data_IF_328502802875
#
_entry.id   IF_328502802875
#
_cell.length_a   1.000
_cell.length_b   1.000
_cell.length_c   1.000
_cell.angle_alpha   90.00
_cell.angle_beta   90.00
_cell.angle_gamma   90.00
#
_symmetry.space_group_name_H-M   'P 1'
#
loop_
_entity.id
_entity.type
_entity.pdbx_description
1 polymer ?
#
# COMPACT_ATOMS: atom_id res chain seq x y z
N UNK A 1 27.19 -29.74 -17.43
CA UNK A 1 26.19 -29.42 -17.46
C UNK A 1 25.93 -28.38 -16.10
N UNK A 2 25.86 -27.09 -16.86
CA UNK A 2 26.39 -25.95 -15.69
C UNK A 2 24.53 -25.41 -15.18
N UNK A 3 25.28 -25.58 -14.53
CA UNK A 3 23.49 -25.13 -13.29
C UNK A 3 23.45 -23.55 -13.29
N UNK A 4 22.88 -22.85 -13.83
CA UNK A 4 22.91 -21.04 -14.42
C UNK A 4 22.18 -20.90 -13.04
N UNK A 5 22.69 -20.55 -11.66
CA UNK A 5 21.97 -19.77 -10.43
C UNK A 5 21.22 -18.68 -11.09
N UNK A 6 20.14 -19.20 -10.84
CA UNK A 6 19.12 -18.18 -11.05
C UNK A 6 19.36 -17.22 -9.33
N UNK A 7 20.14 -16.42 -9.57
CA UNK A 7 20.29 -15.06 -8.63
C UNK A 7 18.89 -14.48 -9.02
N UNK A 8 17.40 -14.46 -8.93
CA UNK A 8 16.90 -13.11 -8.73
C UNK A 8 17.14 -12.48 -7.45
N UNK A 9 18.51 -11.51 -7.91
CA UNK A 9 18.42 -10.48 -6.75
C UNK A 9 17.07 -9.55 -7.04
N UNK A 10 16.00 -9.64 -6.44
CA UNK A 10 14.96 -8.96 -5.90
C UNK A 10 15.66 -7.49 -5.74
N UNK A 11 15.26 -6.56 -6.35
CA UNK A 11 15.74 -5.25 -6.12
C UNK A 11 14.99 -4.33 -5.29
N UNK A 12 15.31 -4.29 -3.70
CA UNK A 12 14.80 -2.95 -3.05
C UNK A 12 15.57 -2.14 -2.94
N UNK A 13 14.44 -0.83 -2.64
CA UNK A 13 15.33 0.74 -2.30
C UNK A 13 15.58 0.61 -0.93
N UNK A 14 15.48 -0.75 -0.22
CA UNK A 14 16.03 -0.29 0.93
C UNK A 14 18.19 -0.81 0.78
N UNK A 15 18.10 -1.53 0.14
CA UNK A 15 19.31 -2.09 -0.62
C UNK A 15 20.68 -1.14 -0.40
N UNK A 16 20.06 0.38 -0.72
CA UNK A 16 21.03 1.11 -0.61
C UNK A 16 20.97 1.97 0.58
N UNK A 17 20.49 1.27 2.07
CA UNK A 17 20.84 1.74 2.71
C UNK A 17 22.00 0.42 3.66
N UNK A 18 21.60 -0.35 3.39
CA UNK A 18 22.43 -1.60 3.28
C UNK A 18 24.17 -2.20 2.94
N UNK A 19 24.30 -1.83 1.61
CA UNK A 19 24.77 -2.29 0.38
C UNK A 19 25.70 -1.06 0.20
N UNK A 20 27.36 -1.07 -0.04
CA UNK A 20 28.38 -0.13 -0.46
C UNK A 20 28.05 0.33 -2.01
N UNK A 21 28.44 1.40 -1.93
CA UNK A 21 28.52 1.98 -3.28
C UNK A 21 28.88 1.53 -4.79
N UNK A 22 29.18 -0.22 -4.55
CA UNK A 22 29.60 -0.57 -5.74
C UNK A 22 28.01 -1.81 -6.03
N UNK A 23 27.18 -1.62 -5.41
CA UNK A 23 25.45 -2.17 -5.66
C UNK A 23 24.99 -1.43 -6.70
N UNK A 24 24.56 -2.35 -7.98
CA UNK A 24 23.88 -1.96 -8.79
C UNK A 24 22.78 -1.05 -8.32
N UNK A 25 22.46 0.18 -8.46
CA UNK A 25 21.49 1.48 -8.12
C UNK A 25 20.18 1.35 -8.76
N UNK A 26 20.92 1.00 -10.44
CA UNK A 26 19.89 1.42 -11.10
C UNK A 26 19.16 0.32 -12.26
N UNK A 27 18.02 -0.09 -12.16
CA UNK A 27 17.49 -0.53 -13.07
C UNK A 27 16.93 0.36 -14.35
N UNK A 28 17.50 0.45 -15.00
CA UNK A 28 17.11 1.39 -16.63
C UNK A 28 16.02 0.55 -17.42
N UNK A 29 14.73 1.30 -17.36
CA UNK A 29 13.45 1.14 -18.18
C UNK A 29 14.06 1.54 -19.66
N UNK A 30 13.71 0.27 -20.15
CA UNK A 30 14.35 0.43 -21.64
C UNK A 30 13.37 1.19 -22.36
N UNK A 31 11.87 1.96 -22.13
CA UNK A 31 11.44 2.80 -22.76
C UNK A 31 11.60 4.30 -22.12
N UNK A 32 11.73 5.27 -23.64
CA UNK A 32 11.90 6.76 -23.55
C UNK A 32 10.50 7.00 -23.31
N UNK A 33 10.27 7.43 -22.10
CA UNK A 33 9.06 7.79 -21.78
C UNK A 33 8.11 8.80 -21.64
N UNK A 34 9.13 10.21 -22.31
CA UNK A 34 9.32 11.66 -22.27
C UNK A 34 10.38 11.69 -23.15
N UNK A 35 9.60 12.74 -24.76
CA UNK A 35 10.58 13.04 -25.08
C UNK A 35 9.83 13.12 -26.43
N UNK A 36 10.67 13.62 -27.63
CA UNK A 36 10.14 13.41 -29.48
C UNK A 36 10.37 11.87 -29.02
N UNK A 37 9.11 11.62 -29.81
CA UNK A 37 8.91 9.58 -29.85
C UNK A 37 8.68 8.97 -28.17
N UNK A 38 8.88 9.80 -27.47
CA UNK A 38 7.95 9.12 -26.11
C UNK A 38 6.63 8.26 -26.04
N UNK A 39 6.88 7.63 -24.86
CA UNK A 39 5.42 6.62 -25.20
C UNK A 39 4.15 7.49 -24.44
N UNK A 40 5.04 8.62 -23.78
CA UNK A 40 3.73 9.92 -22.87
C UNK A 40 3.73 10.57 -24.01
N UNK A 41 4.04 10.76 -25.02
CA UNK A 41 3.99 11.61 -26.29
C UNK A 41 2.39 12.15 -26.54
N UNK A 42 2.02 13.29 -26.29
CA UNK A 42 0.66 13.89 -26.83
C UNK A 42 0.11 13.20 -28.20
N UNK A 43 -0.77 12.72 -28.06
CA UNK A 43 -1.19 11.90 -29.59
C UNK A 43 -1.52 13.38 -30.18
N UNK A 44 -2.17 14.44 -29.96
CA UNK A 44 -2.97 15.42 -30.15
C UNK A 44 -1.88 16.16 -30.96
N UNK A 45 -0.56 16.48 -30.73
CA UNK A 45 0.33 16.70 -31.83
C UNK A 45 0.18 16.23 -33.03
N UNK A 46 0.21 14.63 -33.31
CA UNK A 46 0.04 13.67 -34.74
C UNK A 46 -1.66 14.33 -35.30
N UNK A 47 -2.34 14.83 -34.59
CA UNK A 47 -3.82 15.23 -35.23
C UNK A 47 -3.59 16.68 -35.98
N UNK A 48 -2.60 17.40 -36.08
CA UNK A 48 -2.05 18.93 -36.54
C UNK A 48 -1.85 18.74 -38.08
N UNK A 49 -1.03 17.82 -38.13
CA UNK A 49 -0.67 17.19 -39.17
C UNK A 49 -1.20 16.42 -40.40
N UNK A 50 -2.67 16.14 -40.38
CA UNK A 50 -3.42 15.96 -41.32
C UNK A 50 -4.08 16.90 -42.05
N UNK A 51 -4.62 17.67 -42.52
CA UNK A 51 -5.56 18.18 -43.96
C UNK A 51 -5.95 19.51 -42.45
N UNK A 52 -5.85 20.65 -43.12
CA UNK A 52 -6.87 21.27 -43.66
C UNK A 52 -7.85 20.96 -43.91
N UNK A 53 -9.15 20.99 -43.41
CA UNK A 53 -10.69 21.32 -44.06
C UNK A 53 -11.80 21.37 -42.68
N UNK A 54 -11.87 22.40 -42.81
CA UNK A 54 -13.07 23.23 -41.60
C UNK A 54 -14.52 22.56 -42.24
N UNK A 55 -15.75 21.70 -41.46
CA UNK A 55 -16.24 22.63 -41.06
C UNK A 55 -17.36 23.00 -39.64
N UNK A 56 -17.64 23.80 -39.65
CA UNK A 56 -18.13 24.65 -38.25
C UNK A 56 -19.26 23.53 -37.33
N UNK A 57 -19.61 23.36 -36.80
CA UNK A 57 -20.59 24.10 -35.81
C UNK A 57 -20.93 23.73 -34.62
N UNK A 58 -21.17 24.28 -33.22
CA UNK A 58 -21.48 24.33 -32.03
C UNK A 58 -21.07 22.88 -31.07
N UNK A 59 -21.44 23.43 -29.90
CA UNK A 59 -21.59 24.33 -29.11
C UNK A 59 -21.09 24.42 -27.71
N UNK A 60 -20.42 25.25 -27.15
CA UNK A 60 -20.73 25.80 -25.53
C UNK A 60 -20.68 24.70 -24.40
N UNK A 61 -19.81 24.41 -23.50
CA UNK A 61 -20.18 25.06 -22.17
C UNK A 61 -18.77 24.20 -21.46
N UNK A 62 -18.10 26.01 -21.25
CA UNK A 62 -17.28 25.81 -20.06
C UNK A 62 -17.17 27.17 -19.03
N UNK A 63 -17.89 27.91 -19.18
CA UNK A 63 -17.91 29.21 -17.99
C UNK A 63 -18.31 28.75 -16.63
N UNK A 64 -17.71 28.36 -15.71
CA UNK A 64 -17.87 28.26 -14.71
C UNK A 64 -17.09 27.98 -13.68
N UNK A 65 -15.61 28.01 -13.12
CA UNK A 65 -15.11 27.87 -12.36
C UNK A 65 -13.94 29.34 -12.11
N UNK A 66 -14.68 29.95 -11.36
CA UNK A 66 -14.01 31.86 -11.12
C UNK A 66 -15.39 32.53 -10.08
N UNK A 67 -15.65 31.70 -8.92
CA UNK A 67 -15.58 32.48 -7.73
C UNK A 67 -15.69 31.66 -6.95
N UNK A 68 -15.74 31.27 -5.84
CA UNK A 68 -15.65 31.24 -4.03
C UNK A 68 -14.26 31.95 -3.93
N UNK A 69 -14.00 32.89 -3.35
CA UNK A 69 -13.41 33.45 -2.51
C UNK A 69 -14.13 34.27 -1.79
N UNK A 70 -14.19 35.11 -0.35
CA UNK A 70 -15.17 35.68 0.11
C UNK A 70 -16.26 35.93 0.67
N UNK A 71 -16.76 34.71 1.81
CA UNK A 71 -17.42 34.99 2.65
C UNK A 71 -17.23 34.77 4.12
N UNK A 72 -17.23 34.86 5.09
CA UNK A 72 -17.39 34.54 6.52
C UNK A 72 -17.27 35.70 6.96
N UNK A 73 -18.24 36.53 7.58
CA UNK A 73 -18.35 37.55 8.18
C UNK A 73 -19.61 37.10 9.32
N UNK A 74 -19.39 36.88 10.60
CA UNK A 74 -20.44 36.90 11.59
C UNK A 74 -21.79 36.46 11.66
N UNK A 75 -21.64 35.62 12.60
CA UNK A 75 -23.33 35.28 13.24
C UNK A 75 -22.45 34.83 14.66
N UNK A 76 -22.67 35.71 15.39
CA UNK A 76 -22.49 36.05 16.90
C UNK A 76 -23.34 34.50 17.58
N UNK A 77 -22.93 34.63 19.04
CA UNK A 77 -23.58 33.27 19.26
C UNK A 77 -22.86 32.38 20.16
N UNK A 78 -22.53 31.79 21.39
CA UNK A 78 -23.26 31.88 22.32
C UNK A 78 -21.64 31.99 23.42
N UNK A 79 -21.17 32.55 23.81
CA UNK A 79 -20.12 32.28 25.51
C UNK A 79 -20.31 30.98 25.98
N UNK A 80 -19.45 30.55 25.93
CA UNK A 80 -19.04 29.17 27.56
C UNK A 80 -17.63 29.63 28.13
N UNK A 81 -17.28 30.07 28.52
CA UNK A 81 -16.10 30.15 29.33
C UNK A 81 -15.24 28.60 29.48
N UNK A 82 -14.47 28.18 28.96
CA UNK A 82 -13.73 27.20 29.07
C UNK A 82 -12.71 27.25 30.07
N UNK A 83 -12.33 26.84 31.37
CA UNK A 83 -11.16 27.32 32.14
C UNK A 83 -10.02 26.80 30.74
N UNK A 84 -9.04 27.56 31.38
CA UNK A 84 -7.71 27.68 30.84
C UNK A 84 -6.98 26.26 31.35
N UNK A 85 -7.14 25.13 30.70
CA UNK A 85 -6.72 23.89 30.84
C UNK A 85 -4.86 24.25 30.58
N UNK A 86 -4.14 24.30 32.12
CA UNK A 86 -2.93 24.19 31.92
C UNK A 86 -1.90 23.07 30.96
N UNK A 87 -1.37 23.99 30.50
CA UNK A 87 -0.57 23.14 29.21
C UNK A 87 -0.14 21.44 29.66
N UNK A 88 -0.53 20.66 29.19
CA UNK A 88 -0.10 19.18 29.19
C UNK A 88 1.10 19.34 28.15
N UNK A 89 1.77 19.27 28.69
CA UNK A 89 3.48 19.25 27.64
C UNK A 89 2.98 18.15 26.82
N UNK A 90 2.81 17.81 26.02
CA UNK A 90 1.96 16.71 24.86
C UNK A 90 3.93 16.08 24.71
N UNK A 91 3.32 14.80 25.71
CA UNK A 91 5.19 13.57 25.66
C UNK A 91 4.67 13.59 23.71
N UNK A 92 4.89 14.43 23.00
CA UNK A 92 5.32 13.81 21.65
C UNK A 92 5.81 12.47 21.63
N UNK A 93 5.05 11.61 20.85
CA UNK A 93 5.65 10.40 20.45
C UNK A 93 7.13 10.40 19.59
N UNK A 94 7.72 9.67 19.95
CA UNK A 94 9.13 9.76 18.93
C UNK A 94 8.62 9.61 17.65
N UNK A 95 9.31 10.22 16.53
CA UNK A 95 9.06 10.30 15.07
C UNK A 95 10.91 10.43 14.72
N UNK A 96 11.45 9.02 14.34
CA UNK A 96 13.07 9.06 14.34
C UNK A 96 12.74 9.33 12.57
N UNK A 97 12.28 8.70 11.78
CA UNK A 97 12.29 8.25 10.37
C UNK A 97 11.29 10.01 9.80
N UNK A 98 12.43 10.18 9.24
CA UNK A 98 11.76 11.39 8.05
C UNK A 98 10.98 10.93 7.06
N UNK A 99 10.12 11.93 6.53
CA UNK A 99 9.00 11.79 5.57
C UNK A 99 9.20 10.52 4.47
N UNK A 100 10.44 11.19 3.79
CA UNK A 100 10.54 10.24 2.98
C UNK A 100 11.26 8.54 3.20
N UNK A 101 12.03 8.31 4.52
CA UNK A 101 12.26 7.47 4.66
C UNK A 101 11.02 6.82 5.08
N UNK A 102 9.46 6.90 5.73
CA UNK A 102 8.65 6.45 6.13
C UNK A 102 7.99 6.24 4.39
N UNK A 103 7.86 6.85 3.76
CA UNK A 103 7.54 6.17 2.50
C UNK A 103 8.28 5.25 1.96
N UNK A 104 9.52 4.98 1.87
CA UNK A 104 10.29 3.68 1.48
C UNK A 104 9.88 2.75 2.32
N UNK A 105 9.82 3.04 3.27
CA UNK A 105 9.17 1.90 4.62
C UNK A 105 7.91 1.19 4.44
N UNK A 106 7.04 1.88 4.39
CA UNK A 106 5.96 1.53 4.07
C UNK A 106 5.66 1.14 2.33
N UNK A 107 6.38 1.81 1.37
CA UNK A 107 6.09 0.98 0.24
C UNK A 107 6.77 -0.18 0.17
N UNK A 108 7.71 -0.43 0.59
CA UNK A 108 8.35 -2.02 0.97
C UNK A 108 7.62 -2.90 1.27
N UNK A 109 6.74 -2.65 2.73
CA UNK A 109 6.43 -3.56 3.51
C UNK A 109 4.56 -3.52 3.00
N UNK A 110 4.04 -2.80 2.24
CA UNK A 110 2.78 -2.83 1.86
C UNK A 110 2.62 -3.55 0.30
N UNK A 111 4.04 -3.80 -0.10
CA UNK A 111 4.27 -4.45 -1.21
C UNK A 111 4.74 -5.85 -0.84
N UNK A 112 5.38 -5.99 -0.18
CA UNK A 112 5.55 -7.59 0.43
C UNK A 112 4.20 -8.12 0.99
N UNK A 113 3.65 -7.53 2.27
CA UNK A 113 2.56 -8.05 2.45
C UNK A 113 1.41 -8.63 1.44
N UNK A 114 1.37 -7.75 0.35
CA UNK A 114 -0.09 -7.98 -0.68
C UNK A 114 0.45 -9.03 -1.60
N UNK A 115 1.74 -8.82 -1.43
CA UNK A 115 2.46 -10.43 -2.06
C UNK A 115 2.79 -11.62 -1.22
N UNK A 116 2.77 -11.47 -0.15
CA UNK A 116 3.33 -12.53 0.42
C UNK A 116 1.17 -13.16 0.78
N UNK A 117 0.28 -12.47 0.42
CA UNK A 117 -1.14 -12.27 0.51
C UNK A 117 -1.82 -13.28 -0.44
N UNK A 118 -1.01 -12.47 -1.57
CA UNK A 118 -1.41 -13.11 -2.93
C UNK A 118 -1.31 -14.58 -3.64
N UNK A 119 0.01 -14.82 -2.96
CA UNK A 119 1.03 -16.24 -2.72
C UNK A 119 0.04 -17.36 -2.16
N UNK A 120 -0.07 -16.67 -1.01
CA UNK A 120 -1.37 -17.50 -0.21
C UNK A 120 -2.62 -17.55 -0.64
N UNK A 121 -3.14 -16.89 -0.51
CA UNK A 121 -4.68 -17.33 -1.67
C UNK A 121 -4.61 -17.87 -2.69
N UNK A 122 -3.75 -17.79 -3.74
CA UNK A 122 -3.25 -18.92 -4.67
C UNK A 122 -3.28 -20.27 -4.34
N UNK A 123 -2.02 -20.58 -3.30
CA UNK A 123 -1.98 -21.84 -2.77
C UNK A 123 -3.41 -22.14 -2.13
N UNK A 124 -3.77 -21.69 -1.33
CA UNK A 124 -5.25 -22.22 -0.83
C UNK A 124 -6.70 -22.55 -2.12
N UNK A 125 -6.14 -21.73 -2.94
CA UNK A 125 -7.30 -22.10 -4.46
C UNK A 125 -6.77 -23.11 -5.08
N UNK A 126 -5.38 -23.25 -5.08
CA UNK A 126 -5.10 -25.18 -5.80
C UNK A 126 -5.18 -26.46 -4.78
N UNK A 127 -5.51 -25.67 -3.37
CA UNK A 127 -6.02 -26.91 -2.57
C UNK A 127 -7.29 -26.89 -2.32
N UNK A 128 -7.80 -26.14 -3.13
CA UNK A 128 -9.58 -26.44 -3.17
C UNK A 128 -10.37 -25.65 -1.96
N UNK A 129 -9.47 -24.71 -1.17
CA UNK A 129 -9.97 -24.25 0.24
C UNK A 129 -10.70 -22.83 -0.21
N UNK A 130 -10.72 -21.97 -1.45
CA UNK A 130 -11.26 -21.33 -2.00
C UNK A 130 -12.87 -20.96 -1.79
N UNK A 131 -13.70 -20.52 -1.09
CA UNK A 131 -15.10 -20.51 -1.83
C UNK A 131 -15.69 -19.51 -3.10
N UNK A 132 -15.42 -19.68 -3.89
CA UNK A 132 -16.54 -18.83 -5.01
C UNK A 132 -17.62 -18.38 -4.63
N UNK A 133 -18.21 -18.22 -3.71
CA UNK A 133 -19.54 -17.38 -3.07
C UNK A 133 -18.34 -15.90 -2.46
N UNK A 134 -17.86 -16.17 -1.56
CA UNK A 134 -16.86 -15.10 -0.66
C UNK A 134 -16.10 -14.52 -1.80
N UNK A 135 -15.39 -15.12 -2.57
CA UNK A 135 -14.63 -14.65 -3.69
C UNK A 135 -15.71 -13.44 -4.69
N UNK A 136 -17.08 -14.01 -5.23
CA UNK A 136 -17.84 -13.17 -5.87
C UNK A 136 -18.18 -11.73 -5.56
N UNK A 137 -18.58 -12.04 -3.70
CA UNK A 137 -18.18 -10.69 -2.83
C UNK A 137 -17.76 -10.42 -2.99
N UNK A 138 -16.53 -10.20 -2.56
CA UNK A 138 -14.94 -9.55 -2.45
C UNK A 138 -14.77 -8.52 -4.03
N UNK A 139 -15.18 -9.27 -4.80
CA UNK A 139 -14.91 -8.98 -6.24
C UNK A 139 -15.96 -7.87 -6.54
N UNK A 140 -17.24 -8.35 -6.07
CA UNK A 140 -18.77 -7.08 -6.52
C UNK A 140 -18.33 -5.98 -5.26
N UNK A 141 -17.76 -6.28 -4.23
CA UNK A 141 -17.58 -4.99 -3.33
C UNK A 141 -16.58 -4.14 -4.07
N UNK A 142 -15.56 -4.75 -4.28
CA UNK A 142 -14.21 -4.06 -5.22
C UNK A 142 -14.94 -3.18 -6.02
N UNK A 143 -15.67 -3.71 -7.23
CA UNK A 143 -16.33 -3.15 -8.19
C UNK A 143 -16.99 -2.06 -7.89
N UNK A 144 -17.62 -2.31 -6.69
CA UNK A 144 -18.35 -1.00 -6.72
C UNK A 144 -18.26 -0.16 -5.96
N UNK A 145 -17.06 -0.17 -5.14
CA UNK A 145 -15.84 1.31 -4.96
C UNK A 145 -15.31 1.35 -6.15
N UNK A 146 -15.71 1.18 -7.51
CA UNK A 146 -14.86 1.83 -9.23
C UNK A 146 -13.94 1.29 -9.18
N UNK A 147 -13.03 0.14 -8.47
CA UNK A 147 -12.15 -0.08 -8.63
C UNK A 147 -11.72 -1.16 -10.08
N UNK A 148 -10.71 -1.18 -10.26
CA UNK A 148 -10.40 -2.03 -11.43
C UNK A 148 -10.14 -3.69 -11.11
N UNK A 149 -10.30 -4.36 -12.20
CA UNK A 149 -10.36 -6.07 -12.15
C UNK A 149 -8.57 -6.33 -11.54
N UNK A 150 -8.76 -7.02 -11.06
CA UNK A 150 -7.24 -7.70 -10.23
C UNK A 150 -6.82 -8.36 -11.40
N UNK A 151 -5.57 -8.70 -11.29
CA UNK A 151 -4.61 -10.14 -11.85
C UNK A 151 -4.36 -10.66 -10.21
N UNK A 152 -4.98 -11.92 -10.48
CA UNK A 152 -5.13 -12.97 -9.62
C UNK A 152 -5.90 -12.33 -8.45
N UNK A 153 -5.03 -12.71 -7.37
CA UNK A 153 -5.81 -11.81 -5.81
C UNK A 153 -5.47 -10.35 -5.24
N UNK A 154 -4.49 -9.56 -6.44
CA UNK A 154 -3.40 -8.04 -5.94
C UNK A 154 -4.71 -7.65 -5.71
N UNK A 155 -5.94 -7.53 -4.95
CA UNK A 155 -6.61 -6.47 -4.48
C UNK A 155 -5.43 -5.95 -3.13
N UNK A 156 -6.38 -4.19 -2.66
CA UNK A 156 -5.38 -3.78 -1.93
C UNK A 156 -5.11 -4.47 -0.30
N UNK A 157 -4.43 -4.35 0.50
CA UNK A 157 -4.17 -5.37 1.31
C UNK A 157 -4.99 -5.54 2.68
N UNK A 158 -5.69 -4.07 2.71
CA UNK A 158 -7.11 -4.82 3.27
C UNK A 158 -8.33 -5.49 2.78
N UNK A 159 -8.14 -5.45 1.77
CA UNK A 159 -9.46 -6.19 0.87
C UNK A 159 -8.81 -7.89 0.67
N UNK A 160 -7.56 -7.57 0.81
CA UNK A 160 -6.97 -9.53 0.95
C UNK A 160 -7.07 -9.81 2.56
N UNK A 161 -7.11 -8.90 3.15
CA UNK A 161 -6.73 -9.74 4.64
C UNK A 161 -8.58 -9.84 4.67
N UNK A 162 -9.66 -9.17 4.66
CA UNK A 162 -10.70 -9.35 4.49
C UNK A 162 -11.44 -10.70 4.05
N UNK A 163 -10.96 -10.97 2.68
CA UNK A 163 -10.70 -12.30 1.78
C UNK A 163 -9.86 -13.60 2.17
N UNK A 164 -9.03 -13.21 3.29
CA UNK A 164 -8.54 -14.23 4.10
C UNK A 164 -9.27 -14.26 5.41
N UNK A 165 -10.26 -13.29 6.00
CA UNK A 165 -10.93 -13.64 7.15
C UNK A 165 -12.16 -14.21 6.99
N UNK A 166 -12.88 -14.22 5.80
CA UNK A 166 -14.20 -14.84 4.75
C UNK A 166 -13.55 -16.36 4.88
N UNK A 167 -12.55 -16.78 4.81
CA UNK A 167 -12.56 -17.91 4.81
C UNK A 167 -11.24 -18.45 6.36
N UNK A 168 -11.56 -18.51 7.60
CA UNK A 168 -11.20 -18.56 8.86
C UNK A 168 -11.43 -20.24 8.52
N UNK A 169 -12.33 -20.41 8.48
CA UNK A 169 -12.63 -22.08 8.82
C UNK A 169 -12.06 -22.55 7.45
N UNK A 170 -11.76 -22.39 6.64
CA UNK A 170 -11.46 -23.35 5.42
C UNK A 170 -10.06 -23.18 4.73
N UNK A 171 -9.19 -22.18 4.98
CA UNK A 171 -8.02 -21.59 4.85
C UNK A 171 -7.16 -22.45 6.11
N UNK A 172 -5.74 -23.25 5.42
CA UNK A 172 -4.92 -23.65 6.00
C UNK A 172 -3.78 -22.59 6.73
N UNK A 173 -4.15 -22.62 8.40
CA UNK A 173 -3.13 -21.69 9.04
C UNK A 173 -2.45 -21.98 9.64
N UNK A 174 -0.74 -21.54 10.12
CA UNK A 174 0.38 -21.96 10.53
C UNK A 174 0.90 -21.11 11.72
N UNK A 175 1.75 -21.43 12.43
CA UNK A 175 2.50 -21.28 13.41
C UNK A 175 1.66 -21.13 14.69
N UNK A 176 2.35 -20.63 15.89
CA UNK A 176 1.48 -20.68 17.17
C UNK A 176 0.00 -20.03 17.40
N UNK A 177 -0.91 -19.75 16.61
CA UNK A 177 -2.23 -19.78 16.76
C UNK A 177 -3.02 -20.61 15.67
N UNK A 178 -2.00 -21.55 15.15
CA UNK A 178 -2.63 -22.86 14.42
C UNK A 178 -4.12 -23.01 15.18
N UNK A 179 -5.47 -23.46 14.58
CA UNK A 179 -6.19 -23.95 15.42
C UNK A 179 -7.18 -23.40 16.19
N UNK A 180 -6.57 -22.13 16.62
CA UNK A 180 -7.04 -20.90 17.10
C UNK A 180 -7.71 -20.15 16.76
N UNK A 181 -9.53 -20.05 15.65
CA UNK A 181 -9.70 -19.02 15.07
C UNK A 181 -10.03 -17.71 15.83
N UNK A 182 -10.32 -17.94 17.02
CA UNK A 182 -10.43 -16.89 17.48
C UNK A 182 -9.09 -15.55 17.74
N UNK A 183 -7.85 -16.41 18.48
CA UNK A 183 -6.32 -15.73 17.72
C UNK A 183 -6.26 -15.37 16.84
N UNK A 184 -6.48 -16.13 15.50
CA UNK A 184 -6.47 -15.96 14.09
C UNK A 184 -7.40 -14.47 14.01
N UNK A 185 -8.43 -15.24 14.51
CA UNK A 185 -9.70 -13.62 13.83
C UNK A 185 -9.19 -12.00 14.22
N UNK A 186 -8.62 -12.42 15.41
CA UNK A 186 -8.40 -10.70 16.31
C UNK A 186 -6.62 -10.44 15.53
N UNK A 187 -5.56 -11.80 15.12
CA UNK A 187 -4.66 -11.02 14.18
C UNK A 187 -5.27 -10.41 12.94
N UNK A 188 -6.02 -10.91 12.72
CA UNK A 188 -6.60 -10.60 11.06
C UNK A 188 -7.52 -9.01 11.27
N UNK A 189 -7.91 -8.98 12.10
CA UNK A 189 -8.72 -7.88 12.42
C UNK A 189 -7.62 -6.72 12.76
N UNK A 190 -6.73 -6.57 13.42
CA UNK A 190 -5.23 -5.71 13.89
C UNK A 190 -4.95 -5.18 12.73
N UNK A 191 -4.94 -6.41 11.78
CA UNK A 191 -3.74 -6.39 10.65
C UNK A 191 -4.94 -5.14 9.21
N UNK A 192 -5.95 -5.40 9.40
CA UNK A 192 -6.85 -4.86 8.76
C UNK A 192 -7.19 -3.11 9.44
N UNK A 193 -6.80 -3.15 10.76
CA UNK A 193 -6.51 -1.54 11.16
C UNK A 193 -5.25 -1.42 10.64
N UNK A 194 -3.89 -1.67 11.01
CA UNK A 194 -2.47 -1.53 10.31
C UNK A 194 -2.84 -1.08 8.93
N UNK A 195 -3.55 -2.03 8.22
CA UNK A 195 -3.45 -1.27 6.19
C UNK A 195 -4.17 -0.26 6.67
N UNK A 196 -5.30 -0.10 7.07
CA UNK A 196 -5.60 1.48 6.99
C UNK A 196 -4.86 2.42 7.87
N UNK A 197 -4.59 2.15 8.99
CA UNK A 197 -3.14 3.46 9.08
C UNK A 197 -2.39 3.58 8.24
N UNK A 198 -1.52 2.69 7.50
CA UNK A 198 0.03 2.20 6.52
C UNK A 198 -0.97 3.14 4.95
N UNK A 199 -2.44 3.12 4.93
CA UNK A 199 -2.58 3.99 3.54
C UNK A 199 -2.88 5.33 4.12
N UNK A 200 -2.85 5.64 5.10
CA UNK A 200 -2.56 7.26 5.45
C UNK A 200 -1.28 7.95 5.41
N UNK A 201 -0.96 8.40 4.01
CA UNK A 201 0.67 9.10 3.75
C UNK A 201 0.57 10.41 4.19
N UNK A 202 0.39 10.85 5.76
CA UNK A 202 0.78 11.48 6.32
C UNK A 202 2.56 11.46 6.72
N UNK A 203 3.13 10.64 6.87
CA UNK A 203 4.53 10.46 7.00
C UNK A 203 5.09 10.59 8.32
N UNK A 204 4.56 10.93 9.22
CA UNK A 204 4.88 11.54 10.20
C UNK A 204 4.39 10.47 11.92
N UNK A 205 4.02 9.11 11.10
CA UNK A 205 3.83 8.21 11.99
C UNK A 205 5.00 8.01 13.47
N UNK A 206 4.54 8.01 14.47
CA UNK A 206 5.33 7.49 15.40
C UNK A 206 6.42 6.18 15.81
N UNK A 207 7.55 6.17 16.01
CA UNK A 207 7.92 5.02 16.17
C UNK A 207 7.65 3.35 16.99
N UNK A 208 6.41 4.07 17.74
CA UNK A 208 5.63 2.95 18.42
C UNK A 208 4.59 2.08 17.49
N UNK A 209 4.28 3.27 16.18
CA UNK A 209 3.25 2.81 15.37
C UNK A 209 3.88 2.10 14.26
N UNK A 210 5.03 2.34 13.81
CA UNK A 210 5.91 1.61 12.72
C UNK A 210 6.36 0.41 13.67
N UNK A 211 6.63 0.39 14.89
CA UNK A 211 6.99 -1.06 15.14
C UNK A 211 5.82 -1.83 15.52
N UNK A 212 4.65 -1.52 15.81
CA UNK A 212 3.15 -2.13 15.78
C UNK A 212 3.52 -2.76 14.54
N UNK A 213 3.02 -2.13 13.67
CA UNK A 213 3.06 -2.38 11.87
C UNK A 213 4.21 -3.79 11.50
N UNK A 214 5.28 -3.37 12.21
CA UNK A 214 6.56 -4.39 11.76
C UNK A 214 6.30 -5.79 12.61
N UNK A 215 5.97 -5.77 13.85
CA UNK A 215 5.56 -6.74 14.72
C UNK A 215 3.71 -7.44 13.97
N UNK A 216 3.18 -6.72 13.80
CA UNK A 216 2.00 -7.53 13.54
C UNK A 216 2.54 -7.81 11.65
N UNK A 217 2.83 -7.42 11.07
CA UNK A 217 3.34 -8.30 10.02
C UNK A 217 4.43 -9.65 10.37
N UNK A 218 4.82 -9.37 11.02
CA UNK A 218 6.02 -10.95 11.70
C UNK A 218 4.69 -11.55 12.02
N UNK A 219 4.10 -11.50 12.70
CA UNK A 219 2.57 -12.39 12.84
C UNK A 219 1.95 -12.65 11.90
N UNK A 220 1.38 -12.20 11.10
CA UNK A 220 0.76 -12.30 10.00
C UNK A 220 1.70 -13.19 8.43
N UNK A 221 2.96 -13.41 8.52
CA UNK A 221 3.80 -13.97 7.77
C UNK A 221 4.23 -15.26 8.51
N UNK A 222 3.99 -15.61 9.55
CA UNK A 222 3.75 -16.08 10.32
C UNK A 222 2.34 -17.23 10.57
N UNK A 223 1.86 -16.67 10.28
CA UNK A 223 0.34 -17.62 10.22
C UNK A 223 -0.03 -17.77 9.02
N UNK A 224 0.77 -16.91 7.81
CA UNK A 224 0.22 -17.65 6.54
C UNK A 224 1.35 -18.75 5.79
N UNK A 225 2.66 -18.69 6.74
CA UNK A 225 3.84 -19.37 6.51
C UNK A 225 4.27 -19.08 5.51
N UNK A 226 4.65 -17.60 5.01
CA UNK A 226 5.46 -16.72 3.98
C UNK A 226 6.30 -17.03 4.12
N UNK A 227 7.32 -17.37 3.02
CA UNK A 227 8.14 -17.96 2.63
C UNK A 227 9.34 -17.25 3.10
N UNK A 228 10.87 -17.99 2.87
CA UNK A 228 12.40 -17.50 3.10
C UNK A 228 12.54 -16.47 2.30
N UNK A 229 11.97 -16.32 1.37
CA UNK A 229 12.47 -14.74 0.79
C UNK A 229 11.14 -13.68 1.51
N UNK A 230 10.26 -13.65 1.31
CA UNK A 230 9.38 -13.16 2.24
C UNK A 230 10.21 -12.70 3.76
N UNK A 231 10.54 -13.38 4.55
CA UNK A 231 10.71 -13.64 6.05
C UNK A 231 12.42 -12.54 5.99
N UNK A 232 12.95 -13.01 5.13
CA UNK A 232 14.48 -12.20 4.70
C UNK A 232 13.94 -10.88 4.54
N UNK A 233 12.72 -10.27 3.26
CA UNK A 233 12.34 -9.00 3.25
C UNK A 233 12.28 -8.54 4.03
N UNK A 234 11.06 -8.69 5.35
CA UNK A 234 10.47 -8.27 6.09
C UNK A 234 11.71 -8.02 7.26
N UNK A 235 12.82 -8.91 7.35
CA UNK A 235 13.67 -7.98 8.49
C UNK A 235 14.82 -7.59 7.75
N UNK A 236 14.73 -7.10 6.46
CA UNK A 236 15.44 -6.22 6.00
C UNK A 236 14.83 -4.78 6.14
N UNK A 237 13.52 -4.64 6.21
CA UNK A 237 12.82 -3.62 6.48
C UNK A 237 12.81 -3.01 7.93
N UNK A 238 12.76 -4.25 8.83
CA UNK A 238 13.09 -3.87 10.38
C UNK A 238 14.11 -3.72 10.73
N UNK A 239 15.42 -3.88 10.17
CA UNK A 239 16.67 -3.49 10.31
C UNK A 239 16.79 -1.87 9.45
N UNK A 240 15.86 -1.61 8.62
CA UNK A 240 16.28 0.01 8.14
C UNK A 240 15.75 0.54 9.04
N UNK A 241 14.61 0.27 9.41
CA UNK A 241 14.03 1.03 10.94
C UNK A 241 15.04 1.17 11.97
N UNK A 242 15.25 0.18 12.22
CA UNK A 242 16.10 0.20 13.68
C UNK A 242 17.68 0.96 13.22
N UNK A 243 18.02 1.10 12.02
CA UNK A 243 19.30 1.51 11.65
C UNK A 243 18.82 3.44 11.92
N UNK A 244 17.71 3.78 12.05
CA UNK A 244 17.42 4.80 11.61
C UNK A 244 16.54 5.60 12.86
N UNK A 245 16.51 4.65 13.97
CA UNK A 245 16.07 5.15 15.37
C UNK A 245 16.76 6.16 16.16
N UNK A 246 16.72 7.12 16.70
CA UNK A 246 17.40 8.07 17.40
C UNK A 246 17.00 7.91 19.46
#
# INVERSE_FOLDING_TARGET
MSLKGVGTDLFSPLALYFRGHDFPTEKKGEKTMIGQHGWLESTEQALYDRNKQSPQKKTRILDGIKKIAKDVSELHQTRRTHPVARGTVGTHAAVSLDPREQSLLYCELEFNLTTALNIYVSEELDKGHLSPDNLKKVSDEWHQKGHHKVIGFRYDLETQLELVSLHINDFSFYGRRQGNTTEIALLLNEMKMNARNMRVRTFCQPDSTIAKHLVGSQSLFNLINASTSQQIALAEIARFFKLLLK
#
